data_IF_495027868660
#
_entry.id   IF_495027868660
#
_cell.length_a   1.000
_cell.length_b   1.000
_cell.length_c   1.000
_cell.angle_alpha   90.00
_cell.angle_beta   90.00
_cell.angle_gamma   90.00
#
_symmetry.space_group_name_H-M   'P 1'
#
loop_
_entity.id
_entity.type
_entity.pdbx_description
1 polymer ?
#
# COMPACT_ATOMS: atom_id res chain seq x y z
N UNK A 1 9.93 8.02 -1.65
CA UNK A 1 8.98 6.25 -2.39
C UNK A 1 8.79 7.02 -3.50
N UNK A 2 8.74 6.44 -4.99
CA UNK A 2 8.37 6.80 -6.16
C UNK A 2 7.19 5.64 -5.70
N UNK A 3 5.85 6.29 -5.94
CA UNK A 3 4.56 5.32 -5.83
C UNK A 3 4.08 4.96 -6.68
N UNK A 4 4.71 5.56 -7.80
CA UNK A 4 4.39 4.78 -9.50
C UNK A 4 4.98 2.93 -9.81
N UNK A 5 5.48 2.66 -8.31
CA UNK A 5 6.14 1.60 -8.94
C UNK A 5 5.07 0.59 -7.99
N UNK A 6 3.87 1.27 -7.27
CA UNK A 6 2.99 0.12 -6.84
C UNK A 6 1.62 -0.21 -8.18
N UNK A 7 0.97 -1.18 -7.97
CA UNK A 7 0.10 -1.87 -8.77
C UNK A 7 -1.22 -0.57 -8.28
N UNK A 8 -1.67 -0.19 -9.99
CA UNK A 8 -2.67 0.40 -10.26
C UNK A 8 -3.78 0.71 -9.21
N UNK A 9 -4.09 -1.02 -8.78
CA UNK A 9 -5.68 -0.70 -7.52
C UNK A 9 -4.73 -0.35 -6.19
N UNK A 10 -4.10 -0.67 -6.07
CA UNK A 10 -3.16 -0.08 -4.47
C UNK A 10 -3.37 1.25 -4.23
N UNK A 11 -2.95 2.49 -5.76
CA UNK A 11 -2.33 3.49 -5.86
C UNK A 11 -4.02 4.33 -5.98
N UNK A 12 -5.13 3.83 -6.57
CA UNK A 12 -6.25 3.95 -5.84
C UNK A 12 -6.84 4.07 -4.72
N UNK A 13 -6.92 2.71 -4.27
CA UNK A 13 -7.18 2.48 -2.63
C UNK A 13 -6.59 3.47 -1.82
N UNK A 14 -5.43 3.77 -2.14
CA UNK A 14 -4.56 4.82 -0.98
C UNK A 14 -5.18 6.26 -1.24
N UNK A 15 -5.73 6.85 -2.51
CA UNK A 15 -6.21 8.12 -2.94
C UNK A 15 -7.58 8.02 -2.16
N UNK A 16 -7.91 7.32 -1.55
CA UNK A 16 -9.26 7.45 -0.58
C UNK A 16 -8.73 6.49 0.85
N UNK A 17 -8.07 6.07 0.88
CA UNK A 17 -7.89 6.07 2.58
C UNK A 17 -8.44 6.47 3.79
N UNK A 18 -9.62 6.46 3.92
CA UNK A 18 -9.32 7.60 5.45
C UNK A 18 -8.63 7.67 6.38
N UNK A 19 -8.49 8.81 7.13
CA UNK A 19 -7.30 9.39 7.82
C UNK A 19 -7.30 8.34 9.02
N UNK A 20 -6.26 7.60 9.12
CA UNK A 20 -6.05 6.62 10.33
C UNK A 20 -6.41 7.52 11.37
N UNK A 21 -7.31 6.91 12.18
CA UNK A 21 -7.78 7.32 13.87
C UNK A 21 -6.97 6.89 14.85
N UNK A 22 -6.71 8.03 16.19
CA UNK A 22 -5.66 7.94 17.08
C UNK A 22 -5.59 6.24 17.69
N UNK A 23 -4.39 5.72 17.48
CA UNK A 23 -3.97 4.44 17.81
C UNK A 23 -3.39 3.40 17.05
N UNK A 24 -3.72 3.22 15.37
CA UNK A 24 -2.86 2.54 14.47
C UNK A 24 -3.13 3.31 13.26
N UNK A 25 -1.77 3.78 12.29
CA UNK A 25 -1.84 3.64 11.15
C UNK A 25 -1.66 2.07 10.49
N UNK A 26 -2.40 1.68 9.82
CA UNK A 26 -2.39 0.42 9.65
C UNK A 26 -1.76 0.70 8.25
N UNK A 27 -1.85 1.61 6.98
CA UNK A 27 -0.98 1.63 6.26
C UNK A 27 0.29 2.84 6.46
N UNK A 28 1.09 2.10 6.75
CA UNK A 28 2.95 2.94 6.71
C UNK A 28 3.82 3.55 5.47
N UNK A 29 4.36 4.45 5.72
CA UNK A 29 5.68 4.59 4.34
C UNK A 29 6.05 3.07 4.55
N UNK A 30 6.50 2.72 5.71
CA UNK A 30 7.23 1.40 5.41
C UNK A 30 6.50 -0.10 4.87
N UNK A 31 5.31 -0.20 5.26
CA UNK A 31 4.47 -1.28 5.00
C UNK A 31 4.31 -0.43 2.93
N UNK A 32 4.17 0.61 2.81
CA UNK A 32 4.26 0.88 1.05
C UNK A 32 5.79 0.46 0.50
N UNK A 33 6.44 1.06 1.33
CA UNK A 33 7.86 0.26 0.90
C UNK A 33 8.04 -0.47 0.25
N UNK A 34 8.05 -1.64 1.17
CA UNK A 34 8.35 -3.25 1.03
C UNK A 34 6.89 -3.79 -0.59
N UNK A 35 5.97 -3.36 -0.25
CA UNK A 35 5.11 -3.29 -1.50
C UNK A 35 5.90 -2.71 -2.88
N UNK A 36 6.40 -1.71 -2.83
CA UNK A 36 6.91 -1.05 -3.98
C UNK A 36 8.24 -1.70 -4.55
N UNK A 37 8.60 -2.12 -3.61
CA UNK A 37 9.89 -3.40 -4.45
C UNK A 37 9.66 -4.41 -4.44
N UNK A 38 8.75 -5.07 -4.37
CA UNK A 38 7.88 -6.09 -5.40
C UNK A 38 7.36 -6.09 -6.83
N UNK A 39 8.05 -6.47 -7.58
CA UNK A 39 8.10 -6.20 -9.24
C UNK A 39 6.72 -6.70 -9.94
N UNK A 40 6.61 -7.74 -9.38
CA UNK A 40 4.98 -8.52 -9.67
C UNK A 40 3.25 -7.17 -8.79
N UNK A 41 3.27 -7.09 -9.81
CA UNK A 41 1.91 -6.65 -9.39
C UNK A 41 0.81 -7.61 -8.60
N UNK A 42 0.30 -8.93 -8.93
CA UNK A 42 -0.57 -9.83 -8.33
C UNK A 42 0.56 -9.83 -6.74
N UNK A 43 1.32 -9.99 -6.23
CA UNK A 43 2.12 -10.37 -5.39
C UNK A 43 1.61 -9.23 -4.85
N UNK A 44 2.10 -7.95 -5.40
CA UNK A 44 1.39 -6.51 -4.31
C UNK A 44 0.26 -6.41 -4.01
N UNK A 45 -0.78 -7.28 -4.77
CA UNK A 45 -2.36 -7.15 -4.01
C UNK A 45 -2.37 -8.33 -3.10
N UNK A 46 -1.63 -9.10 -3.07
CA UNK A 46 -1.77 -10.27 -2.29
C UNK A 46 -1.27 -9.67 -1.12
N UNK A 47 -0.34 -9.16 -0.81
CA UNK A 47 0.80 -8.41 0.24
C UNK A 47 -0.21 -7.53 0.93
N UNK A 48 -0.73 -6.01 0.07
CA UNK A 48 -2.07 -5.69 0.64
C UNK A 48 -2.75 -5.79 1.52
N UNK A 49 -3.79 -7.15 0.76
CA UNK A 49 -4.67 -7.77 1.70
C UNK A 49 -4.52 -7.89 3.10
N UNK A 50 -3.16 -8.17 3.73
CA UNK A 50 -2.61 -8.16 4.77
C UNK A 50 -2.30 -6.84 5.50
N UNK A 51 -1.90 -5.65 4.67
CA UNK A 51 -1.93 -4.16 5.05
C UNK A 51 -2.86 -3.62 5.56
N UNK A 52 -4.02 -3.87 4.38
CA UNK A 52 -5.28 -2.99 4.59
C UNK A 52 -5.86 -4.06 5.97
#
# INVERSE_FOLDING_TARGET
>A
MNLLALAPEIQEELLFLERAGVGREEVTERSLRELAATVNWDEQLEMWGYVK
#
